data_IF_430173729269
#
_entry.id   IF_430173729269
#
_cell.length_a   1.000
_cell.length_b   1.000
_cell.length_c   1.000
_cell.angle_alpha   90.00
_cell.angle_beta   90.00
_cell.angle_gamma   90.00
#
_symmetry.space_group_name_H-M   'P 1'
#
loop_
_entity.id
_entity.type
_entity.pdbx_description
1 polymer ?
#
# COMPACT_ATOMS: atom_id res chain seq x y z
N UNK A 1 -21.61 25.83 -0.02
CA UNK A 1 -20.60 26.18 0.17
C UNK A 1 -19.50 26.76 -1.13
N UNK A 2 -20.55 27.39 -2.16
CA UNK A 2 -20.06 27.61 -3.41
C UNK A 2 -18.85 27.91 -4.15
N UNK A 3 -18.28 26.45 -4.39
CA UNK A 3 -16.77 26.32 -4.37
C UNK A 3 -16.63 26.28 -6.12
N UNK A 4 -18.05 26.42 -6.63
CA UNK A 4 -18.23 26.75 -8.42
C UNK A 4 -18.52 28.27 -8.68
N UNK A 5 -17.52 29.41 -7.75
CA UNK A 5 -17.03 30.21 -8.00
C UNK A 5 -15.92 30.58 -8.81
N UNK A 6 -16.04 30.72 -10.09
CA UNK A 6 -14.74 30.61 -11.19
C UNK A 6 -13.99 31.31 -11.12
N UNK A 7 -13.97 32.33 -10.36
CA UNK A 7 -12.72 33.33 -9.65
C UNK A 7 -11.94 32.62 -8.81
N UNK A 8 -12.65 32.37 -8.04
CA UNK A 8 -11.80 31.09 -6.79
C UNK A 8 -11.03 30.22 -7.38
N UNK A 9 -11.89 29.32 -8.53
CA UNK A 9 -10.62 28.24 -8.97
C UNK A 9 -9.64 28.98 -9.65
N UNK A 10 -10.08 29.64 -10.90
CA UNK A 10 -9.11 30.38 -11.60
C UNK A 10 -7.92 30.92 -10.29
N UNK A 11 -8.26 31.69 -9.41
CA UNK A 11 -7.28 32.10 -8.59
C UNK A 11 -6.09 30.65 -7.55
N UNK A 12 -7.20 29.41 -7.84
CA UNK A 12 -6.20 27.95 -7.45
C UNK A 12 -5.62 27.91 -7.72
N UNK A 13 -5.72 27.80 -9.15
CA UNK A 13 -5.04 27.22 -10.45
C UNK A 13 -3.76 28.17 -10.65
N UNK A 14 -4.00 29.58 -10.48
CA UNK A 14 -3.08 30.34 -10.58
C UNK A 14 -1.88 30.31 -9.57
N UNK A 15 -2.29 30.18 -8.23
CA UNK A 15 -1.35 29.95 -7.21
C UNK A 15 -0.18 29.19 -7.11
N UNK A 16 0.86 29.48 -6.67
CA UNK A 16 1.96 28.73 -6.33
C UNK A 16 2.05 27.59 -4.83
N UNK A 17 1.11 28.34 -4.34
CA UNK A 17 0.75 27.24 -3.14
C UNK A 17 0.50 26.02 -3.21
N UNK A 18 1.24 25.18 -2.57
CA UNK A 18 1.30 23.86 -2.57
C UNK A 18 0.31 23.37 -1.60
N UNK A 19 -0.70 24.01 -1.37
CA UNK A 19 -1.98 23.74 -0.70
C UNK A 19 -3.23 23.96 -1.59
N UNK A 20 -2.97 24.91 -2.58
CA UNK A 20 -3.70 25.34 -3.50
C UNK A 20 -4.39 23.81 -4.04
N UNK A 21 -3.35 23.15 -4.30
CA UNK A 21 -3.10 21.62 -5.39
C UNK A 21 -4.76 20.70 -4.12
N UNK A 22 -4.32 20.67 -3.09
CA UNK A 22 -4.93 19.83 -2.04
C UNK A 22 -6.27 20.43 -2.01
N UNK A 23 -6.81 21.84 -2.21
CA UNK A 23 -7.67 22.24 -1.99
C UNK A 23 -8.84 21.70 -3.25
N UNK A 24 -8.03 21.93 -4.51
CA UNK A 24 -8.52 21.46 -5.97
C UNK A 24 -8.77 19.92 -5.98
N UNK A 25 -8.15 19.31 -5.31
CA UNK A 25 -8.16 18.19 -5.38
C UNK A 25 -9.43 17.33 -4.34
N UNK A 26 -9.41 17.87 -3.12
CA UNK A 26 -11.09 17.65 -1.99
C UNK A 26 -12.36 17.98 -2.91
N UNK A 27 -11.97 19.50 -3.44
CA UNK A 27 -13.06 19.89 -4.06
C UNK A 27 -13.61 18.83 -5.27
N UNK A 28 -12.80 18.54 -6.16
CA UNK A 28 -12.62 17.04 -7.11
C UNK A 28 -13.14 16.31 -6.43
N UNK A 29 -12.75 15.66 -5.76
CA UNK A 29 -13.03 14.12 -5.03
C UNK A 29 -14.26 14.29 -4.19
N UNK A 30 -14.96 15.15 -4.16
CA UNK A 30 -16.42 15.54 -3.74
C UNK A 30 -17.77 15.56 -5.05
N UNK A 31 -16.97 16.63 -5.81
CA UNK A 31 -17.81 17.07 -6.70
C UNK A 31 -18.45 16.47 -8.00
N UNK A 32 -16.86 15.57 -8.52
CA UNK A 32 -17.13 14.94 -10.03
C UNK A 32 -18.30 14.04 -9.76
N UNK A 33 -18.55 13.60 -10.94
CA UNK A 33 -19.78 12.60 -11.12
C UNK A 33 -19.67 11.57 -11.89
N UNK A 34 -18.41 11.18 -12.30
CA UNK A 34 -17.44 9.67 -12.57
C UNK A 34 -16.21 9.86 -12.10
N UNK A 35 -15.78 8.37 -12.73
CA UNK A 35 -14.47 7.71 -11.92
C UNK A 35 -13.31 8.72 -13.23
N UNK A 36 -13.94 8.41 -14.16
CA UNK A 36 -13.19 9.14 -15.52
C UNK A 36 -12.69 10.25 -15.46
N UNK A 37 -13.68 11.28 -14.58
CA UNK A 37 -13.52 13.03 -14.35
C UNK A 37 -12.81 13.19 -13.21
N UNK A 38 -12.80 11.92 -12.06
CA UNK A 38 -11.59 11.76 -10.96
C UNK A 38 -9.90 11.62 -11.40
N UNK A 39 -10.15 10.73 -12.86
CA UNK A 39 -9.17 10.06 -13.17
C UNK A 39 -8.12 11.41 -14.22
N UNK A 40 -9.38 12.60 -14.53
CA UNK A 40 -8.85 13.56 -15.54
C UNK A 40 -8.00 14.68 -14.61
N UNK A 41 -8.91 14.87 -13.29
CA UNK A 41 -8.32 15.97 -12.23
C UNK A 41 -7.18 15.16 -11.50
N UNK A 42 -7.15 14.02 -11.53
CA UNK A 42 -5.65 13.34 -10.08
C UNK A 42 -4.60 13.85 -11.73
N UNK A 43 -4.74 13.58 -12.82
CA UNK A 43 -3.67 13.96 -14.25
C UNK A 43 -3.46 15.35 -14.44
N UNK A 44 -4.36 16.72 -14.31
CA UNK A 44 -4.33 18.02 -14.21
C UNK A 44 -3.31 18.06 -12.91
N UNK A 45 -3.89 17.60 -11.89
CA UNK A 45 -3.31 18.12 -10.24
C UNK A 45 -1.92 18.08 -10.62
N UNK A 46 -1.12 16.56 -10.97
CA UNK A 46 -0.20 16.48 -11.30
C UNK A 46 0.85 17.02 -12.28
N UNK A 47 0.25 17.12 -13.83
CA UNK A 47 0.57 18.29 -14.50
C UNK A 47 0.96 19.69 -14.02
N UNK A 48 -0.11 20.14 -13.45
CA UNK A 48 0.15 21.40 -12.70
C UNK A 48 1.30 21.55 -11.50
N UNK A 49 1.81 20.38 -10.69
CA UNK A 49 3.12 20.31 -9.68
C UNK A 49 4.33 20.28 -10.66
N UNK A 50 4.22 19.69 -12.27
CA UNK A 50 5.46 19.74 -12.70
C UNK A 50 5.37 20.71 -13.32
N UNK A 51 4.50 21.75 -13.49
CA UNK A 51 4.34 22.90 -14.32
C UNK A 51 5.01 24.08 -13.68
N UNK A 52 4.44 23.93 -12.27
CA UNK A 52 5.19 24.86 -11.35
C UNK A 52 6.14 24.86 -10.52
N UNK A 53 6.72 23.79 -11.12
CA UNK A 53 8.40 23.61 -11.18
C UNK A 53 8.64 23.13 -9.54
N UNK A 54 7.70 22.48 -9.16
CA UNK A 54 8.06 21.95 -7.73
C UNK A 54 9.29 21.13 -7.56
N UNK A 55 9.93 20.80 -6.35
CA UNK A 55 10.63 19.38 -5.91
C UNK A 55 10.76 18.84 -6.17
N UNK A 56 11.33 17.57 -6.63
CA UNK A 56 10.98 16.41 -6.73
C UNK A 56 10.19 15.40 -5.48
N UNK A 57 10.96 16.04 -3.90
CA UNK A 57 10.49 15.67 -2.73
C UNK A 57 8.84 16.60 -2.83
N UNK A 58 8.29 17.54 -3.11
CA UNK A 58 7.54 18.23 -2.80
C UNK A 58 6.64 17.43 -4.12
N UNK A 59 6.51 17.23 -5.04
CA UNK A 59 5.56 16.51 -5.90
C UNK A 59 5.65 15.25 -5.25
N UNK A 60 6.63 14.23 -4.68
CA UNK A 60 6.11 12.84 -4.38
C UNK A 60 5.30 12.93 -2.77
N UNK A 61 5.65 14.15 -2.08
CA UNK A 61 4.95 14.37 -0.94
C UNK A 61 3.62 14.92 -1.35
N UNK A 62 3.00 15.63 -2.20
CA UNK A 62 1.67 16.34 -3.11
C UNK A 62 1.15 15.11 -3.38
N UNK A 63 1.75 14.23 -4.26
CA UNK A 63 1.05 13.33 -4.69
C UNK A 63 0.40 11.97 -4.02
N UNK A 64 1.30 11.54 -2.70
CA UNK A 64 0.81 11.10 -1.91
C UNK A 64 -0.42 10.88 -1.25
N UNK A 65 -0.54 13.01 -0.69
CA UNK A 65 -1.89 13.37 -0.36
C UNK A 65 -2.96 13.18 -1.20
N UNK A 66 -2.65 13.65 -2.47
CA UNK A 66 -3.78 13.44 -3.66
C UNK A 66 -4.05 11.82 -4.14
N UNK A 67 -3.55 10.96 -4.05
CA UNK A 67 -3.58 9.65 -4.11
C UNK A 67 -4.63 9.77 -3.06
N UNK A 68 -4.60 9.53 -1.81
CA UNK A 68 -5.37 9.54 -0.93
C UNK A 68 -6.54 10.30 -0.89
N UNK A 69 -7.00 11.15 -1.43
CA UNK A 69 -7.94 12.06 -1.60
C UNK A 69 -8.94 11.15 -2.65
N UNK A 70 -8.24 10.73 -4.33
CA UNK A 70 -8.82 10.28 -4.85
C UNK A 70 -8.09 9.17 -5.65
N UNK A 71 -8.99 7.91 -4.87
CA UNK A 71 -8.58 6.90 -5.43
C UNK A 71 -9.48 6.23 -6.59
N UNK A 72 -8.46 5.88 -7.55
CA UNK A 72 -9.18 5.20 -8.56
C UNK A 72 -9.47 4.12 -8.71
N UNK A 73 -10.33 3.12 -9.00
CA UNK A 73 -10.46 1.71 -9.14
C UNK A 73 -9.14 1.12 -10.41
N UNK A 74 -8.43 0.30 -9.97
CA UNK A 74 -7.44 -0.51 -10.71
C UNK A 74 -7.28 -0.21 -11.95
N UNK A 75 -7.85 -0.41 -12.70
CA UNK A 75 -7.79 -0.13 -14.25
C UNK A 75 -7.72 1.58 -14.34
N UNK A 76 -8.35 2.14 -14.28
CA UNK A 76 -8.15 3.85 -14.22
C UNK A 76 -6.81 4.08 -13.74
N UNK A 77 -6.69 3.42 -12.37
CA UNK A 77 -5.34 4.02 -11.40
C UNK A 77 -3.88 3.39 -12.47
N UNK A 78 -4.55 2.40 -13.17
CA UNK A 78 -3.39 2.03 -14.52
C UNK A 78 -3.36 2.78 -15.58
N UNK A 79 -4.26 3.03 -16.44
CA UNK A 79 -4.17 4.15 -16.90
C UNK A 79 -3.57 5.33 -16.92
N UNK A 80 -4.15 5.95 -15.43
CA UNK A 80 -3.28 7.90 -15.46
C UNK A 80 -2.06 6.88 -15.00
N UNK A 81 -1.51 5.95 -14.58
CA UNK A 81 0.48 5.68 -14.05
C UNK A 81 0.66 5.96 -15.59
N UNK A 82 0.21 5.66 -16.56
CA UNK A 82 0.79 5.42 -18.41
C UNK A 82 0.93 7.01 -18.38
N UNK A 83 -0.13 7.81 -18.35
CA UNK A 83 -0.31 9.17 -18.83
C UNK A 83 0.66 9.69 -18.05
N UNK A 84 0.98 9.69 -16.59
CA UNK A 84 1.76 10.17 -15.71
C UNK A 84 3.16 9.82 -16.63
N UNK A 85 4.05 8.66 -16.69
CA UNK A 85 4.76 8.08 -17.33
C UNK A 85 5.31 9.17 -18.74
N UNK A 86 4.15 9.35 -19.30
CA UNK A 86 4.26 9.90 -21.01
C UNK A 86 4.77 11.37 -20.58
N UNK A 87 3.97 11.93 -19.77
CA UNK A 87 4.58 13.40 -19.44
C UNK A 87 6.20 13.15 -18.87
N UNK A 88 6.37 12.32 -17.77
CA UNK A 88 7.35 12.44 -17.52
C UNK A 88 8.66 12.21 -18.34
N UNK A 89 8.67 11.28 -19.58
CA UNK A 89 9.18 11.07 -20.72
C UNK A 89 9.87 12.21 -21.44
N UNK A 90 8.48 12.86 -21.54
CA UNK A 90 8.32 14.81 -22.44
C UNK A 90 9.13 15.40 -21.77
N UNK A 91 9.35 15.23 -20.63
CA UNK A 91 9.25 16.81 -19.74
C UNK A 91 10.99 16.23 -19.21
N UNK A 92 11.62 15.27 -19.49
CA UNK A 92 12.65 14.20 -18.70
C UNK A 92 12.88 14.28 -16.99
N UNK A 93 11.67 13.99 -16.94
CA UNK A 93 11.08 13.88 -14.87
C UNK A 93 10.82 13.08 -14.19
N UNK A 94 11.54 12.10 -14.18
CA UNK A 94 10.81 10.67 -13.96
C UNK A 94 10.70 10.64 -12.10
N UNK A 95 10.06 11.17 -11.64
CA UNK A 95 9.73 11.25 -10.32
C UNK A 95 8.55 10.33 -9.47
N UNK A 96 7.31 10.59 -9.76
CA UNK A 96 6.60 9.21 -9.82
C UNK A 96 6.69 7.73 -10.45
N UNK A 97 8.17 7.46 -10.00
CA UNK A 97 8.77 6.42 -10.57
C UNK A 97 8.12 4.91 -10.28
N UNK A 98 8.02 4.03 -10.84
CA UNK A 98 7.55 2.19 -11.09
C UNK A 98 7.63 1.62 -9.44
N UNK A 99 7.67 2.22 -8.92
CA UNK A 99 7.55 1.84 -7.79
C UNK A 99 5.57 2.31 -7.18
N UNK A 100 5.23 3.04 -7.18
CA UNK A 100 3.84 3.21 -7.36
C UNK A 100 3.00 2.47 -8.21
N UNK A 101 3.89 2.02 -9.68
CA UNK A 101 3.14 1.40 -10.83
C UNK A 101 3.22 -0.47 -10.16
N UNK A 102 4.19 -0.54 -9.35
CA UNK A 102 4.71 -2.03 -9.26
C UNK A 102 3.99 -2.39 -7.39
N UNK A 103 3.98 -1.46 -6.77
CA UNK A 103 3.93 -1.55 -5.64
C UNK A 103 2.59 -1.71 -4.95
N UNK A 104 1.41 -1.35 -5.89
CA UNK A 104 -0.33 -1.60 -5.43
C UNK A 104 -0.31 -3.01 -5.66
N UNK A 105 0.07 -3.25 -6.85
CA UNK A 105 -0.35 -5.13 -6.96
C UNK A 105 1.03 -5.91 -6.23
N UNK A 106 2.24 -5.56 -6.05
CA UNK A 106 2.88 -6.79 -5.13
C UNK A 106 3.00 -6.56 -3.30
N UNK A 107 2.51 -5.01 -3.17
CA UNK A 107 2.65 -5.16 -1.74
C UNK A 107 1.72 -5.48 -0.79
N UNK A 108 0.42 -4.89 -1.47
CA UNK A 108 -0.94 -5.80 -1.15
C UNK A 108 -0.93 -7.29 -1.33
N UNK A 109 -0.15 -7.98 -2.34
CA UNK A 109 0.06 -9.13 -2.66
C UNK A 109 0.62 -9.68 -1.63
N UNK A 110 1.63 -9.19 -1.28
CA UNK A 110 3.10 -9.55 -0.43
C UNK A 110 2.39 -9.52 0.71
N UNK A 111 1.43 -8.29 1.13
CA UNK A 111 1.65 -8.16 2.56
C UNK A 111 0.43 -8.95 3.14
N UNK A 112 -0.29 -9.26 1.85
CA UNK A 112 -1.75 -10.34 2.60
C UNK A 112 -0.94 -11.68 2.63
N UNK A 113 -0.18 -12.46 1.89
CA UNK A 113 0.47 -13.23 1.53
C UNK A 113 1.60 -13.27 2.90
N UNK A 114 2.58 -12.19 2.98
CA UNK A 114 2.97 -12.42 4.65
C UNK A 114 2.21 -12.70 5.67
N UNK A 115 1.06 -12.13 5.72
CA UNK A 115 0.12 -11.29 6.80
C UNK A 115 -0.62 -13.14 6.97
N UNK A 116 -0.93 -13.91 5.88
CA UNK A 116 -2.01 -15.33 5.61
C UNK A 116 -0.68 -16.40 6.48
N UNK A 117 0.46 -16.05 5.95
CA UNK A 117 2.20 -16.93 6.86
C UNK A 117 2.03 -16.83 8.00
N UNK A 118 2.05 -15.34 8.67
CA UNK A 118 2.42 -14.98 10.20
C UNK A 118 1.30 -15.54 10.60
N UNK A 119 -0.08 -15.38 10.08
CA UNK A 119 -1.32 -15.70 11.02
C UNK A 119 -1.25 -17.33 11.22
N UNK A 120 -0.73 -18.04 10.00
CA UNK A 120 -0.92 -19.56 10.04
C UNK A 120 0.14 -19.93 11.19
N UNK A 121 1.54 -19.45 11.43
CA UNK A 121 2.59 -19.69 12.07
C UNK A 121 2.00 -19.78 13.66
N UNK A 122 1.47 -18.33 13.98
CA UNK A 122 1.15 -18.11 15.00
C UNK A 122 -0.27 -18.85 15.85
N UNK A 123 -1.25 -19.35 15.18
CA UNK A 123 -2.08 -20.52 14.72
C UNK A 123 -1.38 -21.73 15.97
N UNK A 124 -0.67 -22.12 14.88
CA UNK A 124 0.19 -23.43 15.19
C UNK A 124 1.09 -23.43 16.61
N UNK A 125 1.34 -22.26 16.40
CA UNK A 125 2.16 -21.71 17.74
C UNK A 125 1.58 -22.01 19.25
N UNK A 126 0.23 -20.96 19.41
CA UNK A 126 -0.76 -20.87 20.03
C UNK A 126 -0.80 -22.04 20.39
N UNK A 127 -1.87 -23.18 19.25
CA UNK A 127 -1.56 -24.23 19.77
C UNK A 127 -0.98 -25.05 20.46
N UNK A 128 0.23 -25.61 19.78
CA UNK A 128 1.44 -26.05 20.42
C UNK A 128 1.28 -25.73 22.20
N UNK A 129 1.31 -24.38 22.05
CA UNK A 129 1.57 -23.68 24.01
C UNK A 129 0.90 -24.38 24.47
N UNK A 130 -0.62 -24.21 24.19
CA UNK A 130 -1.96 -24.54 24.57
C UNK A 130 -2.10 -25.96 25.53
N UNK A 131 -1.40 -27.08 24.18
CA UNK A 131 -2.03 -28.46 24.03
C UNK A 131 -0.91 -28.76 24.96
N UNK A 132 0.50 -27.98 25.16
CA UNK A 132 1.69 -28.44 25.87
C UNK A 132 1.05 -28.15 27.30
N UNK A 133 0.27 -26.88 28.05
CA UNK A 133 -0.02 -26.64 29.23
C UNK A 133 -0.98 -27.77 29.70
N UNK A 134 -1.61 -28.53 28.99
CA UNK A 134 -2.55 -30.03 29.28
C UNK A 134 -1.72 -30.98 29.33
N UNK A 135 -0.35 -31.19 29.14
CA UNK A 135 0.64 -32.21 29.66
C UNK A 135 0.29 -33.50 28.07
N UNK A 136 -0.30 -32.65 27.39
CA UNK A 136 0.05 -33.91 25.75
C UNK A 136 1.43 -33.70 25.42
N UNK A 137 1.78 -34.84 25.32
CA UNK A 137 2.89 -35.48 24.94
C UNK A 137 3.47 -34.40 23.16
N UNK A 138 4.53 -34.54 22.89
CA UNK A 138 4.95 -33.85 21.92
C UNK A 138 4.34 -34.64 20.57
N UNK A 139 4.79 -35.99 20.60
CA UNK A 139 3.94 -36.79 19.49
C UNK A 139 2.46 -36.93 19.47
N UNK A 140 1.85 -36.12 20.45
CA UNK A 140 0.01 -35.97 19.93
C UNK A 140 0.24 -34.50 19.54
N UNK A 141 0.81 -33.72 20.27
CA UNK A 141 0.69 -32.33 19.37
C UNK A 141 0.81 -32.58 18.02
N UNK A 142 2.01 -32.84 17.77
CA UNK A 142 2.88 -33.04 16.32
C UNK A 142 1.38 -33.47 15.35
N UNK A 143 0.53 -34.74 16.03
CA UNK A 143 -0.44 -35.02 14.95
C UNK A 143 -1.48 -34.36 14.92
N UNK A 144 -1.81 -33.23 15.77
CA UNK A 144 -2.79 -32.22 15.59
C UNK A 144 -2.80 -31.29 15.27
N UNK A 145 -1.36 -30.62 15.15
CA UNK A 145 -0.57 -29.24 14.16
C UNK A 145 -0.22 -29.93 12.85
N UNK A 146 0.19 -31.35 12.59
CA UNK A 146 0.88 -31.45 11.23
C UNK A 146 2.02 -31.00 11.55
N UNK A 147 2.82 -31.10 12.44
CA UNK A 147 4.63 -30.83 12.29
C UNK A 147 4.91 -32.13 12.59
N UNK A 148 6.28 -32.05 13.12
CA UNK A 148 7.55 -33.56 13.61
C UNK A 148 6.95 -33.31 14.76
N UNK A 149 7.39 -34.59 15.81
CA UNK A 149 7.44 -34.31 17.18
C UNK A 149 8.88 -33.46 17.76
N UNK A 150 10.03 -33.77 16.69
CA UNK A 150 11.25 -32.91 16.74
C UNK A 150 11.02 -31.84 16.82
N UNK A 151 10.10 -31.03 15.98
CA UNK A 151 9.68 -29.79 15.74
C UNK A 151 8.93 -28.87 16.94
N UNK A 152 8.02 -29.92 17.43
CA UNK A 152 7.08 -29.77 18.15
C UNK A 152 8.36 -29.27 19.77
N UNK A 153 8.91 -30.37 19.61
CA UNK A 153 10.32 -30.12 21.14
C UNK A 153 11.14 -29.14 20.64
N UNK A 154 11.14 -28.91 19.74
CA UNK A 154 12.00 -27.26 19.56
C UNK A 154 11.14 -26.01 19.99
N UNK A 155 10.40 -26.03 19.42
CA UNK A 155 9.52 -25.05 19.57
C UNK A 155 8.78 -24.75 21.04
N UNK A 156 8.73 -25.90 21.87
CA UNK A 156 8.39 -25.72 23.16
C UNK A 156 9.58 -25.86 23.95
N UNK A 157 10.94 -26.19 23.70
CA UNK A 157 12.43 -25.73 23.91
C UNK A 157 12.38 -24.16 24.14
N UNK A 158 12.17 -23.55 23.00
CA UNK A 158 12.36 -21.92 22.83
C UNK A 158 11.50 -21.34 23.12
N UNK A 159 10.69 -21.69 23.83
CA UNK A 159 9.38 -20.90 24.54
C UNK A 159 8.80 -19.49 23.56
N UNK A 160 9.08 -18.50 24.14
CA UNK A 160 8.66 -17.47 23.35
C UNK A 160 8.85 -16.97 22.29
N UNK A 161 10.28 -18.15 21.75
CA UNK A 161 10.97 -17.53 20.42
C UNK A 161 10.81 -19.08 19.63
N UNK A 162 9.74 -19.76 20.11
CA UNK A 162 9.41 -20.74 19.56
C UNK A 162 8.63 -20.37 18.21
N UNK A 163 8.14 -19.18 17.83
CA UNK A 163 7.49 -18.78 16.90
C UNK A 163 8.36 -18.15 15.72
N UNK A 164 9.83 -17.85 15.99
CA UNK A 164 10.70 -17.44 15.30
C UNK A 164 11.16 -18.82 14.52
N UNK A 165 11.08 -19.77 15.14
CA UNK A 165 11.70 -21.44 14.38
C UNK A 165 10.70 -21.87 13.64
N UNK A 166 9.59 -21.54 13.65
CA UNK A 166 8.26 -22.06 12.71
C UNK A 166 8.64 -20.65 11.36
N UNK A 167 9.12 -19.90 10.91
CA UNK A 167 9.12 -19.22 10.27
C UNK A 167 9.95 -19.14 9.26
N UNK A 168 11.27 -19.66 9.88
CA UNK A 168 12.62 -19.07 9.60
C UNK A 168 12.92 -20.36 8.61
N UNK A 169 12.36 -21.23 8.55
CA UNK A 169 12.40 -22.60 8.20
C UNK A 169 11.94 -22.45 6.28
N UNK A 170 10.70 -22.05 6.10
CA UNK A 170 9.93 -22.10 4.89
C UNK A 170 10.74 -20.86 3.93
N UNK A 171 12.02 -20.01 4.21
CA UNK A 171 12.39 -18.72 3.51
C UNK A 171 13.40 -19.47 2.72
N UNK A 172 13.63 -20.58 3.02
CA UNK A 172 15.04 -21.01 2.10
C UNK A 172 14.87 -22.14 0.98
N UNK A 173 13.49 -22.24 0.58
CA UNK A 173 12.58 -23.03 -0.47
C UNK A 173 12.50 -22.05 -1.18
N UNK A 174 13.24 -21.54 -2.45
CA UNK A 174 12.47 -20.53 -3.87
C UNK A 174 13.86 -20.27 -4.51
#
# INVERSE_FOLDING_TARGET
MDWEDEDRWNALEASDNVFSLVVMAQIKAKSSQSEDELKAWKYHLVKLMYQRNYSKEDILQLYRYIDWMISLPKELEKQFLKDVYLLEEEKKMPYITSAERFGLEKGEEMGVVKGLYKGRYEEKFETIMRLSKLNLQPQDIAAGVGLTPEKVREVLAAGDKGLDLLIGEDATKH
#
